data_IF_888158746784
#
_entry.id   IF_888158746784
#
_cell.length_a   1.000
_cell.length_b   1.000
_cell.length_c   1.000
_cell.angle_alpha   90.00
_cell.angle_beta   90.00
_cell.angle_gamma   90.00
#
_symmetry.space_group_name_H-M   'P 1'
#
loop_
_entity.id
_entity.type
_entity.pdbx_description
1 polymer ?
#
# COMPACT_ATOMS: atom_id res chain seq x y z
N UNK A 1 12.67 -16.01 41.43
CA UNK A 1 11.70 -15.88 41.14
C UNK A 1 11.76 -14.44 40.50
N UNK A 2 11.44 -14.39 39.00
CA UNK A 2 11.69 -13.53 37.69
C UNK A 2 10.92 -12.57 38.30
N UNK A 3 11.07 -11.53 38.80
CA UNK A 3 10.31 -10.12 39.12
C UNK A 3 9.62 -9.72 37.73
N UNK A 4 8.06 -10.31 37.73
CA UNK A 4 7.34 -9.43 37.08
C UNK A 4 7.02 -8.22 36.95
N UNK A 5 8.05 -7.24 36.60
CA UNK A 5 7.53 -5.51 37.26
C UNK A 5 6.44 -5.49 35.73
N UNK A 6 5.38 -4.73 37.25
CA UNK A 6 4.05 -4.38 36.63
C UNK A 6 4.51 -3.35 34.84
N UNK A 7 3.37 -3.78 34.12
CA UNK A 7 4.04 -3.04 32.20
C UNK A 7 4.04 -1.46 32.80
N UNK A 8 5.05 -1.02 32.59
CA UNK A 8 5.23 0.44 32.68
C UNK A 8 4.98 1.34 31.51
N UNK A 9 3.58 1.92 32.08
CA UNK A 9 2.88 2.31 31.02
C UNK A 9 3.68 3.54 30.04
N UNK A 10 4.46 3.65 29.92
CA UNK A 10 5.74 4.22 28.84
C UNK A 10 6.37 2.95 27.72
N UNK A 11 6.40 2.49 28.70
CA UNK A 11 6.40 1.19 27.90
C UNK A 11 5.75 0.08 26.76
N UNK A 12 4.57 -0.13 27.25
CA UNK A 12 3.65 0.12 26.61
C UNK A 12 3.17 1.11 25.66
N UNK A 13 2.67 2.19 25.79
CA UNK A 13 2.70 3.71 24.58
C UNK A 13 3.92 3.18 23.29
N UNK A 14 5.30 2.79 24.10
CA UNK A 14 6.02 3.06 23.02
C UNK A 14 6.09 1.76 22.12
N UNK A 15 5.93 0.21 22.87
CA UNK A 15 5.63 -0.52 22.02
C UNK A 15 4.22 -0.32 20.89
N UNK A 16 3.14 0.11 21.16
CA UNK A 16 2.29 1.13 20.45
C UNK A 16 2.90 1.66 19.44
N UNK A 17 3.53 2.76 19.97
CA UNK A 17 3.88 3.53 18.95
C UNK A 17 4.83 2.63 17.79
N UNK A 18 5.47 1.33 17.70
CA UNK A 18 6.55 0.95 17.02
C UNK A 18 5.36 0.20 16.51
N UNK A 19 4.47 -0.50 17.08
CA UNK A 19 3.52 -0.88 16.49
C UNK A 19 2.87 -0.28 14.50
N UNK A 20 2.16 1.00 16.03
CA UNK A 20 0.87 1.90 14.71
C UNK A 20 2.70 2.35 13.69
N UNK A 21 3.74 2.15 13.87
CA UNK A 21 4.66 2.85 13.00
C UNK A 21 5.01 1.80 11.88
N UNK A 22 4.54 0.25 12.09
CA UNK A 22 5.21 -0.73 11.40
C UNK A 22 6.65 -0.93 11.77
N UNK A 23 7.22 -0.58 12.43
CA UNK A 23 8.23 -0.56 12.97
C UNK A 23 8.80 -2.46 13.10
N UNK A 24 7.67 -2.88 14.08
CA UNK A 24 7.75 -4.31 14.71
C UNK A 24 7.45 -5.34 12.92
N UNK A 25 6.81 -4.82 12.06
CA UNK A 25 6.26 -5.87 10.80
C UNK A 25 7.89 -5.97 10.04
N UNK A 26 8.42 -4.77 9.50
CA UNK A 26 9.33 -4.22 9.08
C UNK A 26 10.56 -5.13 9.62
N UNK A 27 10.41 -5.06 11.05
CA UNK A 27 12.12 -6.07 11.55
C UNK A 27 11.67 -7.79 11.59
N UNK A 28 10.31 -7.94 11.81
CA UNK A 28 10.28 -9.34 11.34
C UNK A 28 10.06 -9.55 10.01
N UNK A 29 9.96 -8.77 9.29
CA UNK A 29 10.31 -9.15 7.86
C UNK A 29 11.59 -9.61 7.42
N UNK A 30 12.32 -8.76 7.40
CA UNK A 30 13.66 -8.70 7.67
C UNK A 30 14.48 -9.86 8.30
N UNK A 31 14.02 -10.46 9.25
CA UNK A 31 14.40 -11.46 10.35
C UNK A 31 13.71 -12.41 9.49
N UNK A 32 12.50 -12.83 9.20
CA UNK A 32 11.87 -13.59 8.11
C UNK A 32 13.03 -13.86 6.82
N UNK A 33 12.95 -13.03 6.44
CA UNK A 33 14.02 -12.96 4.91
C UNK A 33 15.37 -13.35 5.18
N UNK A 34 16.00 -13.52 6.38
CA UNK A 34 16.93 -13.85 6.57
C UNK A 34 16.98 -15.29 7.15
N UNK A 35 15.96 -15.62 7.60
CA UNK A 35 15.79 -17.17 8.28
C UNK A 35 15.18 -17.71 6.58
N UNK A 36 14.76 -17.26 5.84
CA UNK A 36 13.97 -18.15 4.19
C UNK A 36 15.37 -18.22 3.83
N UNK A 37 16.78 -17.72 3.99
CA UNK A 37 17.61 -17.68 3.18
C UNK A 37 18.41 -19.18 3.32
N UNK A 38 18.51 -19.58 1.70
CA UNK A 38 19.05 -21.11 1.61
C UNK A 38 20.68 -20.94 2.22
N UNK A 39 21.79 -20.18 1.96
CA UNK A 39 22.57 -20.27 2.61
C UNK A 39 22.65 -19.28 3.78
N UNK A 40 22.96 -19.15 4.92
CA UNK A 40 22.92 -18.13 5.74
C UNK A 40 24.20 -16.89 5.80
N UNK A 41 23.82 -15.65 5.64
CA UNK A 41 24.86 -14.73 5.45
C UNK A 41 25.92 -14.94 6.42
N UNK A 42 27.32 -14.96 5.72
CA UNK A 42 28.08 -14.72 7.05
C UNK A 42 28.35 -13.85 7.58
N UNK A 43 27.84 -12.45 7.36
CA UNK A 43 27.42 -11.49 8.62
C UNK A 43 25.82 -11.06 8.26
N UNK A 44 25.15 -12.04 8.99
CA UNK A 44 23.92 -11.56 9.77
C UNK A 44 23.84 -9.87 9.64
N UNK A 45 24.37 -9.57 10.80
CA UNK A 45 24.49 -8.02 10.74
C UNK A 45 23.93 -6.92 10.02
N UNK A 46 24.99 -6.80 8.89
CA UNK A 46 24.88 -6.30 7.94
C UNK A 46 24.13 -7.19 6.72
N UNK A 47 23.45 -8.05 6.52
CA UNK A 47 22.12 -8.18 6.09
C UNK A 47 20.91 -7.61 6.46
N UNK A 48 20.78 -7.52 7.60
CA UNK A 48 19.80 -6.85 8.37
C UNK A 48 19.66 -5.41 8.12
N UNK A 49 21.17 -4.71 8.61
CA UNK A 49 21.42 -3.22 7.98
C UNK A 49 20.69 -2.55 6.60
N UNK A 50 21.29 -3.64 5.49
CA UNK A 50 21.09 -3.10 4.32
C UNK A 50 19.08 -3.96 3.70
N UNK A 51 18.97 -4.77 4.42
CA UNK A 51 17.16 -4.89 4.25
C UNK A 51 16.48 -4.01 4.74
N UNK A 52 16.90 -3.71 6.09
CA UNK A 52 16.03 -2.16 6.55
C UNK A 52 15.84 -0.91 5.97
N UNK A 53 17.14 -0.89 5.48
CA UNK A 53 17.11 0.55 4.55
C UNK A 53 16.38 0.51 3.39
N UNK A 54 16.66 -0.59 2.65
CA UNK A 54 14.98 -1.45 1.30
C UNK A 54 13.93 -0.88 2.01
N UNK A 55 14.11 -2.03 3.03
CA UNK A 55 12.07 -2.11 3.36
C UNK A 55 11.48 -0.79 3.71
N UNK A 56 12.35 0.35 4.47
CA UNK A 56 11.71 1.82 4.49
C UNK A 56 11.69 2.78 3.59
N UNK A 57 12.35 2.01 2.09
CA UNK A 57 11.88 2.54 0.71
C UNK A 57 10.52 2.20 0.15
N UNK A 58 10.64 0.98 -0.04
CA UNK A 58 9.33 0.15 -0.34
C UNK A 58 7.98 0.79 0.43
N UNK A 59 8.19 0.71 1.84
CA UNK A 59 7.22 0.76 2.30
C UNK A 59 6.16 2.54 1.92
N UNK A 60 7.05 3.03 1.42
CA UNK A 60 6.54 4.58 1.36
C UNK A 60 6.39 4.62 0.13
N UNK A 61 6.90 4.02 -0.55
CA UNK A 61 6.74 3.92 -2.05
C UNK A 61 4.96 3.24 -2.19
N UNK A 62 5.00 1.87 -1.43
CA UNK A 62 4.04 1.35 -1.72
C UNK A 62 2.48 1.88 -1.29
N UNK A 63 2.46 2.47 -0.18
CA UNK A 63 1.28 2.98 0.31
C UNK A 63 0.59 4.33 -0.68
N UNK A 64 2.17 5.10 -1.35
CA UNK A 64 1.85 6.00 -2.41
C UNK A 64 1.41 5.52 -3.46
N UNK A 65 1.94 4.51 -4.14
CA UNK A 65 1.30 3.49 -5.13
C UNK A 65 0.01 3.08 -5.13
N UNK A 66 -0.42 2.57 -3.68
CA UNK A 66 -1.73 2.30 -3.37
C UNK A 66 -2.95 3.35 -3.54
N UNK A 67 -2.39 4.81 -2.68
CA UNK A 67 -3.04 5.78 -2.86
C UNK A 67 -3.46 6.07 -3.91
N UNK A 68 -2.50 6.20 -5.07
CA UNK A 68 -2.76 6.48 -6.45
C UNK A 68 -3.55 5.91 -6.95
N UNK A 69 -3.69 4.58 -7.19
CA UNK A 69 -4.41 3.44 -7.82
C UNK A 69 -5.65 3.60 -7.25
N UNK A 70 -6.12 3.87 -5.84
CA UNK A 70 -7.26 4.29 -5.63
C UNK A 70 -7.85 5.25 -6.31
N UNK A 71 -7.29 6.64 -6.09
CA UNK A 71 -7.41 7.76 -6.94
C UNK A 71 -8.06 7.63 -8.28
N UNK A 72 -6.92 6.67 -9.09
CA UNK A 72 -7.30 6.56 -10.61
C UNK A 72 -8.68 5.98 -10.80
N UNK A 73 -8.48 4.91 -10.18
CA UNK A 73 -9.76 4.08 -9.94
C UNK A 73 -11.28 4.69 -9.90
N UNK A 74 -11.21 5.65 -8.92
CA UNK A 74 -12.17 6.96 -8.62
C UNK A 74 -12.66 7.57 -10.25
N UNK A 75 -11.46 8.11 -10.41
CA UNK A 75 -11.42 8.97 -11.59
C UNK A 75 -12.06 8.12 -13.21
N UNK A 76 -11.70 6.85 -13.00
CA UNK A 76 -12.06 6.01 -14.26
C UNK A 76 -12.99 5.66 -13.84
N UNK A 77 -13.76 5.36 -12.23
CA UNK A 77 -15.27 5.44 -12.24
C UNK A 77 -16.07 6.84 -12.84
N UNK A 78 -16.00 7.79 -12.52
CA UNK A 78 -16.48 9.04 -12.90
C UNK A 78 -16.59 9.34 -14.06
N UNK A 79 -15.60 9.05 -15.02
CA UNK A 79 -14.99 9.28 -16.87
C UNK A 79 -16.24 8.51 -17.46
N UNK A 80 -16.03 7.48 -16.75
CA UNK A 80 -17.13 5.99 -17.31
C UNK A 80 -18.45 6.51 -17.79
N UNK A 81 -18.54 7.03 -15.86
CA UNK A 81 -20.66 7.31 -15.87
C UNK A 81 -20.61 8.40 -16.71
N UNK A 82 -19.96 9.73 -16.47
CA UNK A 82 -19.73 10.89 -17.46
C UNK A 82 -19.85 10.42 -19.13
N UNK A 83 -19.20 9.47 -19.46
CA UNK A 83 -19.13 9.04 -21.36
C UNK A 83 -20.55 8.20 -21.31
N UNK A 84 -20.59 7.49 -20.30
CA UNK A 84 -22.59 6.68 -20.41
C UNK A 84 -23.50 7.98 -20.55
N UNK A 85 -23.96 8.86 -19.71
CA UNK A 85 -24.52 10.25 -19.47
C UNK A 85 -24.50 10.85 -21.35
N UNK A 86 -22.76 10.94 -21.25
CA UNK A 86 -22.75 12.10 -22.40
C UNK A 86 -23.12 11.49 -23.81
N UNK A 87 -23.00 10.00 -23.57
CA UNK A 87 -23.71 9.31 -25.00
C UNK A 87 -25.14 9.16 -25.20
N UNK A 88 -25.70 8.72 -24.18
CA UNK A 88 -26.84 8.77 -23.33
C UNK A 88 -27.83 10.01 -24.05
N UNK A 89 -27.15 11.31 -24.01
CA UNK A 89 -27.61 12.57 -23.89
C UNK A 89 -27.10 12.73 -26.19
N UNK A 90 -26.40 12.10 -26.78
CA UNK A 90 -25.71 12.26 -28.12
C UNK A 90 -27.02 11.34 -28.58
N UNK A 91 -27.07 10.54 -28.29
CA UNK A 91 -28.11 9.40 -28.84
C UNK A 91 -29.74 9.90 -28.87
N UNK A 92 -29.97 11.00 -28.14
CA UNK A 92 -31.14 11.36 -27.99
C UNK A 92 -31.18 13.12 -28.96
N UNK A 93 -30.25 13.22 -29.08
CA UNK A 93 -29.93 14.49 -30.03
C UNK A 93 -29.96 14.03 -31.84
N UNK A 94 -29.17 12.80 -31.69
CA UNK A 94 -29.41 12.19 -32.97
C UNK A 94 -30.81 11.01 -32.95
N UNK A 95 -32.10 11.54 -33.30
CA UNK A 95 -32.59 10.75 -34.01
C UNK A 95 -32.83 11.40 -35.17
N UNK A 96 -32.50 10.24 -36.44
CA UNK A 96 -33.03 10.86 -37.84
C UNK A 96 -32.43 11.80 -38.38
N UNK A 97 -31.00 11.93 -38.43
CA UNK A 97 -30.38 12.98 -40.02
C UNK A 97 -30.04 11.72 -40.77
N UNK A 98 -29.60 10.22 -40.44
CA UNK A 98 -29.63 9.06 -41.18
C UNK A 98 -30.66 8.38 -42.22
N UNK A 99 -31.76 9.02 -41.90
CA UNK A 99 -32.78 8.46 -42.93
C UNK A 99 -33.36 9.18 -44.12
N UNK A 100 -32.68 10.69 -44.49
CA UNK A 100 -33.06 11.52 -45.61
C UNK A 100 -31.27 11.82 -46.75
N UNK A 101 -30.63 11.18 -46.87
CA UNK A 101 -29.87 11.44 -48.34
C UNK A 101 -29.89 10.25 -49.04
N UNK A 102 -30.72 10.18 -50.05
CA UNK A 102 -30.62 9.32 -51.48
C UNK A 102 -30.98 8.25 -51.72
#
# INVERSE_FOLDING_TARGET
MAHYRAPDPKREQFRRYLEKAGVVDSLTSVLVSLYEQPEKPNNALEFVKQHLNVAGQTSADSDALQQEVIDLRQRCACLVEENKDLKTRLQQYEPEDAATVD
#
